data_IF_480852852692
#
_entry.id   IF_480852852692
#
_cell.length_a   1.000
_cell.length_b   1.000
_cell.length_c   1.000
_cell.angle_alpha   90.00
_cell.angle_beta   90.00
_cell.angle_gamma   90.00
#
_symmetry.space_group_name_H-M   'P 1'
#
loop_
_entity.id
_entity.type
_entity.pdbx_description
1 polymer ?
#
# COMPACT_ATOMS: atom_id res chain seq x y z
N UNK A 1 68.63 -43.86 60.80
CA UNK A 1 68.92 -42.43 60.33
C UNK A 1 68.38 -42.53 58.54
N UNK A 2 67.25 -41.87 58.53
CA UNK A 2 66.51 -41.17 58.45
C UNK A 2 65.12 -41.20 57.34
N UNK A 3 63.95 -40.71 57.94
CA UNK A 3 62.94 -40.58 57.13
C UNK A 3 62.92 -38.94 55.96
N UNK A 4 62.48 -39.56 55.48
CA UNK A 4 61.48 -38.45 54.24
C UNK A 4 61.23 -38.62 52.85
N UNK A 5 60.39 -39.37 52.53
CA UNK A 5 59.42 -39.73 50.56
C UNK A 5 58.45 -39.73 50.94
N UNK A 6 57.15 -39.36 51.90
CA UNK A 6 55.68 -39.47 51.91
C UNK A 6 55.52 -38.05 52.40
N UNK A 7 54.81 -37.47 50.88
CA UNK A 7 54.19 -36.42 51.49
C UNK A 7 54.16 -35.24 50.15
N UNK A 8 54.07 -36.23 49.05
CA UNK A 8 54.00 -35.07 47.84
C UNK A 8 52.61 -35.52 47.03
N UNK A 9 52.14 -36.58 47.15
CA UNK A 9 50.99 -37.39 46.14
C UNK A 9 49.47 -36.83 46.25
N UNK A 10 49.58 -35.78 47.29
CA UNK A 10 48.28 -36.09 47.91
C UNK A 10 47.26 -34.53 47.28
N UNK A 11 47.65 -34.15 46.23
CA UNK A 11 46.88 -32.46 46.26
C UNK A 11 46.23 -32.56 44.32
N UNK A 12 47.01 -33.68 43.54
CA UNK A 12 46.42 -33.54 42.36
C UNK A 12 45.14 -34.79 42.55
N UNK A 13 44.80 -35.66 43.42
CA UNK A 13 43.58 -36.23 43.64
C UNK A 13 42.02 -35.31 44.07
N UNK A 14 42.57 -34.37 44.57
CA UNK A 14 41.42 -32.92 45.36
C UNK A 14 40.71 -32.83 44.22
N UNK A 15 41.85 -32.23 43.02
CA UNK A 15 41.77 -30.71 42.04
C UNK A 15 40.85 -31.77 40.73
N UNK A 16 40.71 -32.57 40.60
CA UNK A 16 39.82 -33.54 39.48
C UNK A 16 38.62 -32.87 39.39
N UNK A 17 37.57 -33.42 40.95
CA UNK A 17 36.66 -33.30 40.55
C UNK A 17 36.23 -32.13 40.66
N UNK A 18 36.51 -30.91 41.53
CA UNK A 18 36.61 -29.61 41.43
C UNK A 18 36.36 -29.28 40.12
N UNK A 19 37.30 -29.79 39.03
CA UNK A 19 37.63 -29.30 37.67
C UNK A 19 36.59 -29.86 36.91
N UNK A 20 35.99 -31.27 37.20
CA UNK A 20 35.31 -32.03 36.69
C UNK A 20 33.29 -30.89 37.01
N UNK A 21 33.52 -30.34 37.84
CA UNK A 21 32.01 -30.07 38.51
C UNK A 21 31.74 -28.54 37.91
N UNK A 22 33.39 -27.86 37.94
CA UNK A 22 33.57 -26.56 37.09
C UNK A 22 32.88 -26.62 35.40
N UNK A 23 33.53 -27.62 35.43
CA UNK A 23 33.47 -28.10 33.44
C UNK A 23 32.08 -28.40 33.36
N UNK A 24 31.29 -29.18 34.00
CA UNK A 24 29.82 -29.78 34.10
C UNK A 24 28.69 -28.40 34.17
N UNK A 25 29.61 -27.53 34.84
CA UNK A 25 27.98 -25.85 35.11
C UNK A 25 28.48 -24.96 34.14
N UNK A 26 30.00 -25.07 33.29
CA UNK A 26 30.23 -24.31 31.97
C UNK A 26 29.33 -24.91 30.82
N UNK A 27 29.59 -26.41 30.78
CA UNK A 27 28.72 -27.26 29.62
C UNK A 27 27.24 -26.72 30.12
N UNK A 28 26.72 -26.92 31.22
CA UNK A 28 25.12 -26.55 31.17
C UNK A 28 24.95 -24.94 31.01
N UNK A 29 25.84 -24.07 31.39
CA UNK A 29 25.56 -22.59 31.09
C UNK A 29 25.40 -22.71 29.41
N UNK A 30 26.93 -22.86 28.82
CA UNK A 30 27.02 -22.76 27.56
C UNK A 30 26.09 -23.93 26.83
N UNK A 31 25.23 -24.90 27.10
CA UNK A 31 24.05 -25.31 26.40
C UNK A 31 22.55 -24.30 26.73
N UNK A 32 22.57 -23.37 27.85
CA UNK A 32 21.72 -22.65 28.40
C UNK A 32 21.28 -21.75 27.04
N UNK A 33 22.83 -20.87 26.96
CA UNK A 33 22.84 -19.86 26.44
C UNK A 33 22.76 -20.12 25.04
N UNK A 34 23.17 -21.23 24.08
CA UNK A 34 22.67 -21.50 23.31
C UNK A 34 21.10 -22.00 22.65
N UNK A 35 20.40 -22.60 23.95
CA UNK A 35 19.12 -22.96 23.72
C UNK A 35 18.50 -21.39 23.98
N UNK A 36 19.06 -20.27 24.62
CA UNK A 36 18.28 -18.93 24.25
C UNK A 36 18.25 -17.96 23.00
N UNK A 37 20.40 -18.13 22.53
CA UNK A 37 20.04 -17.80 20.96
C UNK A 37 19.38 -18.38 19.98
N UNK A 38 19.20 -19.85 19.78
CA UNK A 38 18.54 -20.50 19.26
C UNK A 38 16.72 -19.69 19.28
N UNK A 39 16.29 -19.56 20.57
CA UNK A 39 14.66 -19.39 20.48
C UNK A 39 14.63 -18.13 20.27
N UNK A 40 16.00 -16.87 20.03
CA UNK A 40 15.34 -15.58 19.66
C UNK A 40 15.77 -15.55 18.12
N UNK A 41 16.96 -16.35 17.44
CA UNK A 41 16.86 -16.42 15.90
C UNK A 41 15.70 -17.09 15.48
N UNK A 42 15.00 -18.09 15.68
CA UNK A 42 13.93 -18.64 15.63
C UNK A 42 12.50 -17.49 15.69
N UNK A 43 12.81 -16.84 16.66
CA UNK A 43 11.75 -15.49 16.56
C UNK A 43 12.05 -14.89 15.46
N UNK A 44 13.08 -13.87 15.36
CA UNK A 44 13.29 -13.09 14.38
C UNK A 44 13.47 -13.76 12.91
N UNK A 45 13.54 -15.28 12.51
CA UNK A 45 13.22 -15.73 11.50
C UNK A 45 11.90 -15.67 11.14
N UNK A 46 11.38 -16.12 12.23
CA UNK A 46 9.52 -16.38 12.15
C UNK A 46 8.99 -14.61 11.65
N UNK A 47 9.55 -13.56 12.40
CA UNK A 47 8.46 -12.59 12.38
C UNK A 47 9.72 -12.19 10.78
N UNK A 48 10.59 -12.14 10.44
CA UNK A 48 11.24 -11.62 8.89
C UNK A 48 10.12 -12.22 8.29
N UNK A 49 9.63 -13.84 8.68
CA UNK A 49 9.21 -14.71 7.00
C UNK A 49 7.85 -13.94 6.85
N UNK A 50 7.10 -13.60 8.37
CA UNK A 50 6.04 -12.90 8.18
C UNK A 50 5.51 -11.57 7.53
N UNK A 51 6.98 -10.86 7.61
CA UNK A 51 7.30 -9.18 7.53
C UNK A 51 7.05 -9.54 5.52
N UNK A 52 8.27 -10.72 5.12
CA UNK A 52 8.57 -10.95 3.80
C UNK A 52 7.30 -11.28 2.66
N UNK A 53 6.09 -11.98 3.83
CA UNK A 53 4.88 -12.85 3.01
C UNK A 53 4.24 -11.47 2.96
N UNK A 54 4.14 -10.35 3.92
CA UNK A 54 2.74 -9.72 3.58
C UNK A 54 3.27 -8.94 2.89
N UNK A 55 4.71 -8.41 2.44
CA UNK A 55 5.50 -7.41 1.38
C UNK A 55 5.32 -8.23 0.12
N UNK A 56 5.30 -9.48 -0.21
CA UNK A 56 5.54 -10.24 -1.64
C UNK A 56 3.71 -10.54 -1.74
N UNK A 57 3.06 -9.97 -0.95
CA UNK A 57 1.30 -10.47 -1.39
C UNK A 57 0.98 -9.32 -1.31
N UNK A 58 0.97 -8.15 -0.89
CA UNK A 58 0.43 -6.67 -1.52
C UNK A 58 0.59 -6.53 -2.83
N UNK A 59 -0.66 -6.06 -3.57
CA UNK A 59 -1.00 -6.12 -4.89
C UNK A 59 -0.10 -4.95 -5.53
N UNK A 60 -0.26 -3.63 -4.51
CA UNK A 60 0.73 -2.69 -4.42
C UNK A 60 2.35 -2.26 -4.34
N UNK A 61 3.00 -1.41 -5.50
CA UNK A 61 3.74 -1.71 -5.93
C UNK A 61 5.03 -0.68 -4.38
N UNK A 62 5.69 -1.82 -3.81
CA UNK A 62 6.63 -1.53 -2.68
C UNK A 62 7.82 -1.86 -3.01
N UNK A 63 8.48 -0.46 -2.32
CA UNK A 63 9.56 -0.11 -2.59
C UNK A 63 10.58 0.48 -1.77
N UNK A 64 12.01 0.12 -1.33
CA UNK A 64 13.08 1.09 -0.69
C UNK A 64 14.04 1.33 -1.57
N UNK A 65 14.15 2.48 -0.87
CA UNK A 65 15.52 3.13 -2.22
C UNK A 65 16.71 3.85 -0.77
N UNK A 66 17.64 3.64 -1.41
CA UNK A 66 19.02 4.14 -0.37
C UNK A 66 18.90 6.00 -0.86
N UNK A 67 19.66 6.26 -0.13
CA UNK A 67 19.90 8.02 -0.09
C UNK A 67 20.08 8.88 -1.84
N UNK A 68 20.87 7.80 -2.16
CA UNK A 68 20.56 7.87 -3.48
C UNK A 68 19.78 7.50 -4.90
N UNK A 69 18.70 7.33 -3.89
CA UNK A 69 17.99 6.82 -5.25
C UNK A 69 17.80 5.29 -5.95
N UNK A 70 18.75 4.45 -5.12
CA UNK A 70 18.95 3.28 -5.59
C UNK A 70 17.57 1.99 -5.17
N UNK A 71 16.99 1.27 -5.18
CA UNK A 71 16.54 0.75 -5.00
C UNK A 71 16.89 -0.45 -4.04
N UNK A 72 16.81 -0.61 -2.76
CA UNK A 72 17.55 -1.92 -1.93
C UNK A 72 16.43 -3.19 -1.70
N UNK A 73 15.16 -2.72 -1.75
CA UNK A 73 14.39 -4.04 -1.68
C UNK A 73 12.84 -3.66 -1.97
N UNK A 74 12.65 -4.69 -2.14
CA UNK A 74 10.52 -4.46 -2.76
C UNK A 74 10.47 -5.93 -2.96
N UNK A 75 8.62 -5.36 -3.23
CA UNK A 75 7.99 -6.69 -3.64
C UNK A 75 7.83 -6.87 -4.98
N UNK A 76 7.54 -8.36 -5.17
CA UNK A 76 7.17 -8.75 -6.66
C UNK A 76 6.20 -7.67 -7.84
N UNK A 77 5.30 -7.11 -7.10
CA UNK A 77 4.45 -5.90 -7.75
C UNK A 77 5.64 -5.35 -8.19
N UNK A 78 6.20 -4.62 -7.89
CA UNK A 78 7.54 -3.50 -7.89
C UNK A 78 8.06 -4.09 -8.76
N UNK A 79 8.99 -5.64 -9.19
CA UNK A 79 9.01 -5.95 -10.46
C UNK A 79 8.65 -6.03 -11.58
N UNK A 80 7.25 -6.45 -11.09
CA UNK A 80 5.89 -6.51 -12.17
C UNK A 80 6.28 -5.00 -12.83
N UNK A 81 5.59 -4.18 -12.16
CA UNK A 81 5.63 -2.92 -12.75
C UNK A 81 7.05 -1.97 -13.69
N UNK A 82 8.20 -2.71 -13.07
CA UNK A 82 9.44 -2.31 -14.12
C UNK A 82 9.82 -3.39 -15.09
N UNK A 83 8.74 -4.51 -15.13
CA UNK A 83 9.18 -5.07 -16.20
C UNK A 83 10.04 -5.82 -16.24
N UNK A 84 10.28 -6.09 -15.46
CA UNK A 84 11.65 -7.33 -14.48
C UNK A 84 10.89 -9.13 -13.77
N UNK A 85 11.76 -9.67 -13.88
CA UNK A 85 10.77 -10.86 -13.42
C UNK A 85 11.09 -11.10 -12.08
N UNK A 86 11.75 -10.64 -11.26
CA UNK A 86 11.95 -10.35 -9.86
C UNK A 86 12.33 -9.40 -9.30
N UNK A 87 12.89 -9.37 -7.87
CA UNK A 87 12.87 -8.30 -7.33
C UNK A 87 14.46 -7.77 -7.42
N UNK A 88 15.44 -9.06 -7.13
CA UNK A 88 16.61 -9.20 -7.56
C UNK A 88 17.43 -8.37 -8.92
N UNK A 89 16.89 -8.11 -9.95
CA UNK A 89 16.73 -7.42 -11.26
C UNK A 89 16.92 -5.80 -11.21
N UNK A 90 16.22 -5.42 -10.10
CA UNK A 90 16.68 -3.63 -10.28
C UNK A 90 16.90 -3.37 -8.84
N UNK A 91 17.73 -4.31 -8.05
CA UNK A 91 18.32 -3.54 -6.51
C UNK A 91 19.92 -3.49 -7.08
N UNK A 92 19.91 -2.15 -6.46
CA UNK A 92 20.84 -1.03 -7.27
C UNK A 92 20.46 -0.33 -7.98
N UNK A 93 19.89 -0.73 -8.79
CA UNK A 93 19.16 -0.27 -10.23
C UNK A 93 18.31 1.47 -9.42
N UNK A 94 18.28 2.31 -10.63
CA UNK A 94 17.70 3.53 -10.16
C UNK A 94 16.42 3.50 -11.00
N UNK A 95 15.36 5.11 -10.89
CA UNK A 95 14.51 5.08 -12.43
C UNK A 95 15.02 4.86 -13.54
N UNK A 96 16.35 6.03 -13.85
CA UNK A 96 16.71 5.94 -15.60
C UNK A 96 16.68 4.30 -15.88
N UNK A 97 17.52 3.32 -15.36
CA UNK A 97 17.15 2.26 -15.83
C UNK A 97 15.61 1.78 -16.46
N UNK A 98 14.96 2.22 -16.07
CA UNK A 98 13.08 2.11 -16.30
C UNK A 98 12.46 2.39 -16.98
N UNK A 99 12.72 4.14 -16.69
CA UNK A 99 11.45 4.99 -17.53
C UNK A 99 12.25 5.82 -17.99
N UNK A 100 11.25 6.43 -18.78
CA UNK A 100 12.34 7.83 -19.76
C UNK A 100 12.57 8.74 -18.43
N UNK A 101 13.69 9.18 -19.49
CA UNK A 101 14.38 10.19 -18.87
C UNK A 101 14.13 11.42 -17.90
N UNK A 102 12.91 12.11 -18.47
CA UNK A 102 12.09 13.10 -18.12
C UNK A 102 11.72 12.20 -17.01
N UNK A 103 10.63 11.45 -16.62
CA UNK A 103 9.54 10.96 -15.94
C UNK A 103 10.78 10.32 -14.36
N UNK A 104 11.90 10.05 -15.01
CA UNK A 104 12.55 9.54 -13.89
C UNK A 104 13.30 10.68 -13.23
N UNK A 105 13.85 11.86 -14.08
CA UNK A 105 14.08 13.17 -13.15
C UNK A 105 13.01 13.26 -12.38
N UNK A 106 12.05 13.61 -12.48
CA UNK A 106 10.90 13.85 -11.83
C UNK A 106 10.57 13.14 -10.64
N UNK A 107 10.86 12.19 -10.75
CA UNK A 107 10.83 10.85 -9.59
C UNK A 107 11.75 10.77 -8.83
N UNK A 108 13.11 11.20 -9.15
CA UNK A 108 14.44 11.48 -8.64
C UNK A 108 14.40 12.82 -7.73
N UNK A 109 13.64 14.18 -8.41
CA UNK A 109 13.16 15.13 -7.75
C UNK A 109 12.78 15.31 -6.62
N UNK A 110 11.62 14.56 -6.53
CA UNK A 110 10.55 14.18 -5.62
C UNK A 110 10.75 13.40 -4.51
N UNK A 111 12.04 12.17 -4.45
CA UNK A 111 12.50 11.32 -3.35
C UNK A 111 13.60 12.22 -3.07
N UNK A 112 14.09 13.17 -3.51
CA UNK A 112 15.50 13.84 -3.15
C UNK A 112 14.58 14.71 -1.93
N UNK A 113 13.78 15.49 -2.47
CA UNK A 113 12.65 16.16 -1.53
C UNK A 113 12.23 15.63 -0.35
N UNK A 114 12.05 14.45 -0.33
CA UNK A 114 11.51 13.67 0.57
C UNK A 114 12.59 13.58 1.19
N UNK A 115 14.12 13.11 1.10
CA UNK A 115 15.32 12.61 1.75
C UNK A 115 15.50 14.08 2.53
N UNK A 116 15.47 15.19 1.93
CA UNK A 116 16.68 16.82 2.08
C UNK A 116 15.55 16.98 3.20
N UNK A 117 13.86 17.04 3.48
CA UNK A 117 12.97 17.66 4.08
C UNK A 117 12.82 16.55 5.28
N UNK A 118 12.91 15.43 5.08
CA UNK A 118 12.32 14.43 5.74
C UNK A 118 10.44 14.48 5.88
N UNK A 119 10.06 15.27 5.11
CA UNK A 119 8.96 15.44 5.16
C UNK A 119 8.44 14.73 4.36
N UNK A 120 6.80 13.46 4.49
CA UNK A 120 6.32 13.03 3.40
C UNK A 120 5.68 13.71 1.77
N UNK A 121 5.81 12.77 1.06
CA UNK A 121 4.72 13.37 -0.53
C UNK A 121 3.48 11.99 -0.18
N UNK A 122 2.32 12.50 0.20
CA UNK A 122 1.16 11.48 0.34
C UNK A 122 0.62 11.42 -0.80
N UNK A 123 0.38 10.51 -1.16
CA UNK A 123 -1.06 10.11 -2.34
C UNK A 123 -1.02 11.17 -3.94
N UNK A 124 0.10 11.11 -3.63
CA UNK A 124 0.63 11.93 -5.36
C UNK A 124 -0.08 11.54 -6.52
N UNK A 125 -1.28 11.72 -6.96
CA UNK A 125 -1.34 11.17 -8.06
C UNK A 125 -0.80 11.49 -9.40
N UNK A 126 -0.26 10.39 -9.88
CA UNK A 126 0.83 10.97 -11.59
C UNK A 126 0.39 9.53 -12.72
N UNK A 127 0.63 10.35 -13.36
CA UNK A 127 0.20 9.63 -15.08
C UNK A 127 1.83 8.60 -15.39
N UNK A 128 1.38 7.20 -14.89
CA UNK A 128 2.83 6.51 -15.28
C UNK A 128 2.11 5.59 -16.36
N UNK A 129 3.83 4.98 -17.09
CA UNK A 129 3.47 4.14 -18.18
C UNK A 129 4.15 2.75 -17.72
N UNK A 130 3.03 2.29 -18.67
CA UNK A 130 3.56 0.88 -18.10
C UNK A 130 4.69 -0.28 -19.40
N UNK A 131 5.05 -1.15 -18.95
CA UNK A 131 6.44 -1.32 -19.90
C UNK A 131 5.75 -1.78 -21.45
N UNK A 132 4.20 -1.71 -21.48
CA UNK A 132 4.05 -1.95 -22.81
C UNK A 132 3.98 -0.80 -23.50
N UNK A 133 4.25 0.14 -22.86
CA UNK A 133 3.69 2.03 -23.07
C UNK A 133 2.28 2.50 -23.04
N UNK A 134 1.10 1.50 -22.30
CA UNK A 134 0.24 2.19 -21.91
C UNK A 134 0.56 3.33 -20.73
N UNK A 135 -0.28 4.25 -20.95
CA UNK A 135 -0.72 4.98 -19.97
C UNK A 135 -1.79 4.93 -18.96
N UNK A 136 -1.10 4.70 -17.38
CA UNK A 136 -2.77 4.81 -16.44
C UNK A 136 -2.10 6.01 -15.70
N UNK A 137 -2.47 5.53 -14.52
CA UNK A 137 -2.50 6.28 -12.99
C UNK A 137 -2.11 6.06 -12.18
N UNK A 138 -1.01 6.05 -11.28
CA UNK A 138 -0.52 5.93 -10.18
C UNK A 138 -0.91 6.92 -8.67
N UNK A 139 -0.78 6.58 -7.50
CA UNK A 139 -1.46 7.21 -6.44
C UNK A 139 -0.08 6.99 -5.71
N UNK A 140 0.94 7.46 -5.85
CA UNK A 140 2.10 7.24 -5.18
C UNK A 140 2.38 7.99 -3.49
N UNK A 141 2.50 7.05 -2.35
CA UNK A 141 3.17 7.76 -0.85
C UNK A 141 4.79 7.51 -0.88
N UNK A 142 5.58 8.64 -0.32
CA UNK A 142 6.43 7.95 -0.31
C UNK A 142 6.84 9.20 0.84
N UNK A 143 7.76 8.33 1.81
CA UNK A 143 8.21 8.45 3.56
C UNK A 143 9.68 8.24 3.23
N UNK A 144 10.48 9.64 4.40
CA UNK A 144 11.85 8.95 4.80
C UNK A 144 12.05 7.50 5.56
N UNK A 145 12.89 7.01 5.23
CA UNK A 145 13.11 5.75 6.29
C UNK A 145 14.55 6.14 6.99
N UNK A 146 13.87 5.85 8.27
CA UNK A 146 15.17 6.32 9.42
C UNK A 146 15.55 5.20 10.67
N UNK A 147 16.75 5.71 10.46
CA UNK A 147 17.24 4.18 11.68
C UNK A 147 17.38 4.76 12.80
N UNK A 148 17.62 3.63 13.91
CA UNK A 148 17.25 3.88 15.57
C UNK A 148 17.77 5.60 15.74
N UNK A 149 18.64 6.00 15.39
CA UNK A 149 19.15 7.22 15.99
C UNK A 149 18.50 8.51 15.61
N UNK A 150 17.42 8.20 14.33
CA UNK A 150 16.60 9.33 13.97
C UNK A 150 17.36 9.82 12.33
N UNK A 151 18.22 9.28 11.63
CA UNK A 151 18.97 9.60 10.51
C UNK A 151 18.24 9.07 9.67
N UNK A 152 18.17 9.67 8.53
CA UNK A 152 17.61 9.45 7.22
C UNK A 152 18.55 8.29 6.80
N UNK A 153 18.28 6.99 6.58
CA UNK A 153 18.90 5.78 6.12
C UNK A 153 18.65 5.54 4.19
N UNK A 154 17.57 5.86 3.51
CA UNK A 154 16.90 6.14 2.79
C UNK A 154 15.34 6.62 2.95
N UNK A 155 14.08 5.67 1.57
CA UNK A 155 13.10 6.26 1.51
C UNK A 155 12.12 4.94 1.74
N UNK A 156 11.03 5.07 1.45
CA UNK A 156 9.83 3.74 1.41
C UNK A 156 8.77 4.61 0.96
N UNK A 157 8.72 3.68 -0.86
CA UNK A 157 7.46 4.16 -1.24
C UNK A 157 6.29 2.90 -1.87
N UNK A 158 5.33 3.38 -1.86
CA UNK A 158 4.21 2.87 -1.63
C UNK A 158 3.12 2.92 -3.04
N UNK A 159 3.19 2.49 -3.97
CA UNK A 159 2.32 3.19 -5.18
C UNK A 159 1.29 1.97 -5.59
N UNK A 160 -0.09 2.92 -5.64
CA UNK A 160 -1.19 2.04 -6.41
C UNK A 160 -1.76 2.70 -7.92
N UNK A 161 -1.60 1.52 -8.46
CA UNK A 161 -2.64 1.56 -9.85
C UNK A 161 -3.95 2.16 -9.33
N UNK A 162 -4.62 3.84 -9.88
CA UNK A 162 -5.97 3.98 -9.77
C UNK A 162 -6.67 4.24 -11.02
N UNK A 163 -6.15 3.54 -11.87
CA UNK A 163 -6.49 3.71 -13.41
C UNK A 163 -7.72 3.90 -13.37
N UNK A 164 -8.28 2.61 -12.90
CA UNK A 164 -9.67 1.78 -13.03
C UNK A 164 -10.70 2.59 -11.91
N UNK A 165 -9.79 3.69 -11.38
CA UNK A 165 -10.80 4.36 -10.09
C UNK A 165 -10.92 5.28 -10.86
N UNK A 166 -9.85 6.23 -11.69
CA UNK A 166 -10.19 7.60 -13.03
C UNK A 166 -11.09 7.43 -13.86
N UNK A 167 -11.09 5.88 -14.56
CA UNK A 167 -11.48 5.53 -15.68
C UNK A 167 -13.21 6.12 -15.20
N UNK A 168 -13.65 5.14 -13.70
CA UNK A 168 -14.69 4.82 -12.88
C UNK A 168 -15.52 6.58 -12.85
N UNK A 169 -14.66 7.34 -12.45
CA UNK A 169 -14.94 8.27 -11.93
C UNK A 169 -14.77 9.27 -13.12
N UNK A 170 -14.66 9.38 -14.24
CA UNK A 170 -14.80 10.10 -15.38
C UNK A 170 -15.96 9.89 -16.13
N UNK A 171 -16.15 8.02 -16.34
CA UNK A 171 -17.94 7.73 -16.72
C UNK A 171 -18.76 7.75 -15.81
N UNK A 172 -18.57 8.08 -15.22
CA UNK A 172 -20.10 8.64 -13.61
C UNK A 172 -19.93 10.49 -13.84
N UNK A 173 -18.65 11.30 -14.18
CA UNK A 173 -18.74 12.41 -13.89
C UNK A 173 -19.69 12.37 -15.97
N UNK A 174 -19.12 11.91 -16.85
CA UNK A 174 -20.01 12.50 -18.10
C UNK A 174 -21.33 11.92 -17.96
N UNK A 175 -21.74 10.86 -17.23
CA UNK A 175 -22.94 10.50 -17.09
C UNK A 175 -24.01 11.61 -16.12
N UNK A 176 -23.41 12.31 -15.31
CA UNK A 176 -23.84 13.06 -14.61
C UNK A 176 -23.95 14.38 -15.51
N UNK A 177 -23.02 14.99 -16.12
CA UNK A 177 -23.25 16.47 -17.15
C UNK A 177 -24.61 15.87 -18.05
N UNK A 178 -24.29 14.46 -18.39
CA UNK A 178 -25.49 14.33 -19.85
C UNK A 178 -26.50 14.10 -19.23
N UNK A 179 -26.85 13.69 -18.03
CA UNK A 179 -28.55 13.64 -17.44
C UNK A 179 -28.90 15.12 -16.57
N UNK A 180 -27.62 15.72 -16.80
CA UNK A 180 -27.95 17.62 -16.40
C UNK A 180 -28.58 18.18 -17.61
N UNK A 181 -27.91 17.97 -18.91
CA UNK A 181 -28.63 18.67 -20.20
C UNK A 181 -29.63 17.96 -20.31
N UNK A 182 -30.02 16.64 -20.10
CA UNK A 182 -31.68 16.19 -20.52
C UNK A 182 -32.07 16.92 -19.58
N UNK A 183 -32.15 16.80 -18.29
CA UNK A 183 -33.00 17.84 -17.12
C UNK A 183 -33.23 19.01 -17.91
N UNK A 184 -31.89 20.26 -18.32
CA UNK A 184 -32.20 21.49 -18.26
C UNK A 184 -32.87 21.41 -20.10
N UNK A 185 -33.10 20.74 -20.97
CA UNK A 185 -33.73 20.80 -22.05
C UNK A 185 -35.40 19.91 -21.94
N UNK A 186 -35.39 19.24 -20.60
CA UNK A 186 -36.65 18.95 -20.90
C UNK A 186 -37.52 19.94 -19.95
N UNK A 187 -36.69 20.87 -18.92
CA UNK A 187 -37.45 22.17 -18.38
C UNK A 187 -37.74 23.05 -19.42
N UNK A 188 -36.40 23.45 -20.22
CA UNK A 188 -36.45 24.35 -20.92
C UNK A 188 -37.78 23.99 -22.22
N UNK A 189 -38.22 22.95 -22.63
CA UNK A 189 -39.19 22.58 -22.85
C UNK A 189 -40.45 22.46 -22.59
N UNK A 190 -40.86 21.90 -21.52
CA UNK A 190 -41.64 21.90 -20.40
C UNK A 190 -42.18 23.87 -20.61
N UNK A 191 -41.35 24.82 -20.24
CA UNK A 191 -41.65 26.24 -19.60
C UNK A 191 -41.90 26.96 -21.20
N UNK A 192 -42.12 26.50 -22.61
CA UNK A 192 -42.41 26.54 -23.68
C UNK A 192 -43.50 25.72 -24.29
N UNK A 193 -43.94 24.18 -23.39
CA UNK A 193 -45.01 23.93 -24.03
C UNK A 193 -46.61 24.56 -23.11
N UNK A 194 -48.05 24.81 -23.92
CA UNK A 194 -49.12 25.35 -23.05
C UNK A 194 -48.83 24.63 -21.78
N UNK A 195 -49.79 24.99 -20.58
CA UNK A 195 -49.57 24.34 -19.05
C UNK A 195 -51.37 23.31 -19.73
N UNK A 196 -51.83 23.39 -20.47
CA UNK A 196 -52.96 22.35 -20.48
C UNK A 196 -52.55 21.64 -21.59
N UNK A 197 -51.39 21.55 -22.71
CA UNK A 197 -51.02 20.97 -23.42
C UNK A 197 -49.74 19.56 -22.76
N UNK A 198 -49.38 20.50 -21.76
CA UNK A 198 -48.75 19.44 -20.62
C UNK A 198 -49.36 18.10 -19.75
N UNK A 199 -50.35 18.97 -19.28
CA UNK A 199 -51.35 18.41 -18.70
C UNK A 199 -51.91 17.20 -19.25
N UNK A 200 -52.23 17.61 -20.46
CA UNK A 200 -53.19 16.60 -20.64
C UNK A 200 -52.36 15.25 -21.62
N UNK A 201 -50.90 15.62 -21.82
CA UNK A 201 -49.70 14.78 -22.25
C UNK A 201 -49.68 14.23 -20.76
N UNK A 202 -49.26 14.39 -19.82
CA UNK A 202 -49.27 13.49 -18.34
C UNK A 202 -50.28 13.07 -18.05
N UNK A 203 -51.36 13.03 -18.01
CA UNK A 203 -52.62 12.06 -18.08
C UNK A 203 -52.96 11.37 -18.79
N UNK A 204 -52.70 11.07 -20.17
CA UNK A 204 -52.47 10.37 -20.79
C UNK A 204 -51.38 9.11 -20.77
N UNK A 205 -50.21 9.48 -20.34
CA UNK A 205 -48.75 9.01 -20.51
C UNK A 205 -49.19 8.11 -18.93
N UNK A 206 -50.00 8.48 -17.80
CA UNK A 206 -50.08 7.92 -16.82
C UNK A 206 -51.35 6.88 -16.89
N UNK A 207 -52.04 7.01 -17.66
CA UNK A 207 -53.12 6.00 -17.90
C UNK A 207 -52.90 5.25 -18.60
N UNK A 208 -52.13 5.52 -19.70
CA UNK A 208 -51.28 4.18 -20.43
C UNK A 208 -50.13 3.65 -19.24
N UNK A 209 -49.79 3.57 -18.39
CA UNK A 209 -48.68 3.21 -17.30
C UNK A 209 -49.28 2.30 -16.74
N UNK A 210 -50.45 2.80 -16.28
CA UNK A 210 -51.88 2.16 -15.30
C UNK A 210 -52.46 1.40 -15.84
N UNK A 211 -52.60 1.32 -17.48
CA UNK A 211 -53.60 0.20 -17.78
C UNK A 211 -55.03 1.11 -18.13
N UNK A 212 -55.09 1.89 -17.38
CA UNK A 212 -56.37 3.15 -17.56
C UNK A 212 -56.95 3.80 -18.49
N UNK A 213 -58.40 3.10 -18.73
CA UNK A 213 -58.97 3.72 -20.19
C UNK A 213 -58.80 5.13 -20.07
N UNK A 214 -59.29 5.74 -18.56
CA UNK A 214 -59.38 7.11 -18.43
C UNK A 214 -58.67 7.78 -17.12
N UNK A 215 -58.07 9.26 -16.97
CA UNK A 215 -57.99 10.03 -15.74
C UNK A 215 -58.40 11.20 -15.92
N UNK A 216 -58.02 11.74 -14.64
CA UNK A 216 -58.26 13.46 -14.69
C UNK A 216 -57.30 13.65 -13.95
N UNK A 217 -56.88 15.32 -13.89
CA UNK A 217 -56.01 15.89 -12.92
C UNK A 217 -57.04 17.09 -12.39
N UNK A 218 -57.37 17.41 -11.22
CA UNK A 218 -58.08 18.68 -10.45
C UNK A 218 -57.18 19.47 -10.07
N UNK A 219 -57.04 20.85 -10.00
CA UNK A 219 -56.29 21.85 -9.25
C UNK A 219 -57.05 21.81 -8.32
N UNK A 220 -56.61 21.59 -6.53
CA UNK A 220 -57.25 21.51 -5.37
C UNK A 220 -56.90 23.05 -4.59
N UNK A 221 -57.73 23.89 -4.19
CA UNK A 221 -57.00 24.72 -3.87
C UNK A 221 -57.00 24.79 -1.75
N UNK A 222 -56.08 25.06 -1.53
CA UNK A 222 -56.03 24.61 -0.07
C UNK A 222 -57.09 25.45 0.75
N UNK A 223 -58.04 24.74 1.29
CA UNK A 223 -58.89 25.20 2.09
C UNK A 223 -60.65 24.40 1.76
N UNK A 224 -60.83 23.49 0.45
CA UNK A 224 -61.85 22.57 -0.06
C UNK A 224 -61.69 21.28 0.57
N UNK A 225 -60.81 20.91 1.31
CA UNK A 225 -61.22 19.52 1.50
C UNK A 225 -61.85 19.31 2.71
N UNK A 226 -63.28 19.29 3.02
CA UNK A 226 -63.91 18.79 4.26
C UNK A 226 -64.04 17.18 4.17
N UNK A 227 -63.64 16.53 5.24
CA UNK A 227 -64.01 15.33 5.51
C UNK A 227 -64.91 14.39 4.81
#
# INVERSE_FOLDING_TARGET
MTKQQQGEETDHSQQTPARLDELTRANEQLRQELAQLNAAYRTLTRERDLLRALIDHLPEYLYIKDTNSRFILGNAATARGLGVSGPEQYVSKDDFDFFPPELARQYYANEQSVLRSGQPLLNQEEVVVDPSGKEGWASTSTIALRNDEGQIIGLVGISRDITELKLTQEALSRQNAYLAALHDTTLALISHLDLNDLLENLVSRAGELMGAAHGFIYLVEPGMVQK
#
